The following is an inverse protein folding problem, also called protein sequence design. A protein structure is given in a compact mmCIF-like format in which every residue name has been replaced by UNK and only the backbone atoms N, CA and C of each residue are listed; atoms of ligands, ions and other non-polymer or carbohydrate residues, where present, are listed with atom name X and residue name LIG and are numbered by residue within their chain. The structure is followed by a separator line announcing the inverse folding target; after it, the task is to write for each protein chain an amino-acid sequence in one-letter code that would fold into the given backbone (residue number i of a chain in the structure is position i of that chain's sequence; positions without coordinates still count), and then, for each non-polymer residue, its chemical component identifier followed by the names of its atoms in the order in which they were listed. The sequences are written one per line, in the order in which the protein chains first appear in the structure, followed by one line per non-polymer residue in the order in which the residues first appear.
data_IF_322421872431
#
_entry.id   IF_322421872431
#
_cell.length_a   1.000
_cell.length_b   1.000
_cell.length_c   1.000
_cell.angle_alpha   90.00
_cell.angle_beta   90.00
_cell.angle_gamma   90.00
#
_symmetry.space_group_name_H-M   'P 1'
#
loop_
_entity.id
_entity.type
_entity.pdbx_description
1 polymer ?
#
# COMPACT_ATOMS: atom_id res chain seq x y z
N UNK A 1 -29.19 -14.24 12.51
CA UNK A 1 -27.98 -14.59 12.65
C UNK A 1 -26.68 -13.88 13.18
N UNK A 2 -26.15 -13.68 13.89
CA UNK A 2 -25.56 -13.16 15.28
C UNK A 2 -25.30 -11.87 14.86
N UNK A 3 -25.63 -10.48 15.04
CA UNK A 3 -24.67 -9.10 14.72
C UNK A 3 -23.46 -8.83 15.64
N UNK A 4 -22.76 -10.04 15.68
CA UNK A 4 -21.35 -9.52 16.63
C UNK A 4 -20.97 -7.92 16.04
N UNK A 5 -20.58 -7.22 16.63
CA UNK A 5 -20.28 -5.84 16.31
C UNK A 5 -18.75 -6.19 15.38
N UNK A 6 -17.92 -5.28 14.71
CA UNK A 6 -16.97 -5.63 13.66
C UNK A 6 -15.80 -5.02 15.55
N UNK A 7 -15.03 -5.91 15.83
CA UNK A 7 -13.94 -5.82 17.00
C UNK A 7 -12.98 -4.83 16.57
N UNK A 8 -13.40 -3.87 17.89
CA UNK A 8 -12.42 -2.61 17.61
C UNK A 8 -10.78 -3.13 17.90
N UNK A 9 -9.96 -1.90 17.52
CA UNK A 9 -8.66 -2.48 18.30
C UNK A 9 -8.51 -2.53 19.64
N UNK A 10 -7.54 -3.90 19.56
CA UNK A 10 -7.39 -4.10 21.09
C UNK A 10 -5.76 -5.31 20.99
N UNK A 11 -4.44 -4.25 21.27
CA UNK A 11 -3.21 -4.89 21.38
C UNK A 11 -2.92 -5.99 22.30
N UNK A 12 -4.13 -6.33 23.24
CA UNK A 12 -3.52 -6.81 24.03
C UNK A 12 -4.55 -9.13 23.77
N UNK A 13 -5.22 -8.46 22.57
CA UNK A 13 -6.10 -9.75 22.53
C UNK A 13 -5.59 -9.76 20.80
N UNK A 14 -5.62 -11.10 20.15
CA UNK A 14 -5.17 -11.25 18.71
C UNK A 14 -6.42 -11.25 18.00
N UNK A 15 -5.80 -10.85 16.70
CA UNK A 15 -7.06 -10.55 15.37
C UNK A 15 -8.02 -12.24 15.56
N UNK A 16 -9.20 -11.96 15.56
CA UNK A 16 -10.26 -13.10 15.03
C UNK A 16 -10.05 -13.80 13.92
N UNK A 17 -9.51 -14.94 14.25
CA UNK A 17 -9.52 -15.81 12.60
C UNK A 17 -10.14 -16.53 12.47
N UNK A 18 -11.06 -16.61 13.26
CA UNK A 18 -12.34 -17.49 13.23
C UNK A 18 -13.52 -17.31 12.81
N UNK A 19 -14.33 -18.51 12.83
CA UNK A 19 -15.87 -18.61 12.50
C UNK A 19 -16.10 -17.40 11.07
N UNK A 20 -16.77 -15.80 11.61
CA UNK A 20 -17.04 -15.40 10.96
C UNK A 20 -15.75 -14.34 10.29
N UNK A 21 -14.69 -14.57 10.79
CA UNK A 21 -13.19 -13.84 10.60
C UNK A 21 -12.63 -15.27 9.84
N UNK A 22 -12.84 -16.15 9.82
CA UNK A 22 -12.05 -17.51 8.81
C UNK A 22 -11.04 -17.03 7.90
N UNK A 23 -10.17 -17.39 7.38
CA UNK A 23 -9.52 -17.37 6.00
C UNK A 23 -10.82 -18.12 5.10
N UNK A 24 -11.11 -17.64 3.89
CA UNK A 24 -11.45 -18.05 3.08
C UNK A 24 -11.30 -17.53 1.44
N UNK A 25 -10.70 -18.22 0.57
CA UNK A 25 -10.20 -18.23 -0.49
C UNK A 25 -11.08 -17.10 -1.49
N UNK A 26 -10.65 -16.06 -2.38
CA UNK A 26 -11.82 -15.43 -2.80
C UNK A 26 -12.64 -16.16 -4.20
N UNK A 27 -13.80 -16.14 -4.33
CA UNK A 27 -14.42 -16.77 -5.37
C UNK A 27 -14.12 -16.11 -6.46
N UNK A 28 -14.74 -16.81 -7.92
CA UNK A 28 -14.58 -15.97 -9.04
C UNK A 28 -14.78 -14.59 -9.30
N UNK A 29 -15.90 -14.18 -8.67
CA UNK A 29 -16.19 -13.01 -9.08
C UNK A 29 -15.57 -11.95 -7.62
N UNK A 30 -14.78 -12.35 -6.65
CA UNK A 30 -14.54 -11.66 -5.68
C UNK A 30 -13.49 -10.70 -6.00
N UNK A 31 -12.74 -9.09 -5.87
CA UNK A 31 -12.21 -8.21 -6.63
C UNK A 31 -10.79 -8.67 -5.47
N UNK A 32 -9.70 -8.86 -5.95
CA UNK A 32 -8.64 -8.57 -5.14
C UNK A 32 -7.58 -8.00 -6.15
N UNK A 33 -6.51 -6.54 -5.36
CA UNK A 33 -5.53 -5.98 -6.03
C UNK A 33 -4.18 -6.01 -5.42
N UNK A 34 -3.15 -4.77 -5.53
CA UNK A 34 -2.32 -4.90 -5.40
C UNK A 34 -1.70 -5.12 -3.68
N UNK A 35 -2.63 -4.15 -2.87
CA UNK A 35 -2.70 -4.21 -1.45
C UNK A 35 -2.75 -5.61 -0.41
N UNK A 36 -1.32 -6.11 -0.19
CA UNK A 36 -1.79 -7.33 0.47
C UNK A 36 -2.79 -7.39 1.76
N UNK A 37 -2.48 -6.09 2.65
CA UNK A 37 -3.55 -5.93 4.17
C UNK A 37 -5.15 -5.96 3.41
N UNK A 38 -5.45 -5.31 2.64
CA UNK A 38 -6.90 -5.35 1.74
C UNK A 38 -7.28 -6.54 1.40
N UNK A 39 -6.28 -7.31 0.86
CA UNK A 39 -6.23 -8.55 0.72
C UNK A 39 -7.06 -9.86 1.46
N UNK A 40 -6.17 -9.38 2.40
CA UNK A 40 -6.70 -10.42 3.88
C UNK A 40 -7.17 -10.21 4.24
N UNK A 41 -7.37 -8.79 4.59
CA UNK A 41 -8.88 -8.18 5.37
C UNK A 41 -10.45 -8.97 4.67
N UNK A 42 -10.11 -8.54 3.50
CA UNK A 42 -11.37 -9.08 2.23
C UNK A 42 -11.48 -10.69 2.97
N UNK A 43 -10.20 -11.68 2.60
CA UNK A 43 -9.93 -12.91 3.02
C UNK A 43 -10.30 -13.60 4.09
N UNK A 44 -10.41 -13.06 5.11
CA UNK A 44 -10.26 -12.84 6.52
C UNK A 44 -12.22 -12.09 6.76
N UNK A 45 -12.99 -11.52 5.82
CA UNK A 45 -14.22 -10.98 6.06
C UNK A 45 -14.34 -9.78 6.92
N UNK A 46 -13.00 -8.91 7.66
CA UNK A 46 -13.12 -7.62 8.54
C UNK A 46 -13.64 -6.44 7.11
N UNK A 47 -13.19 -6.92 5.81
CA UNK A 47 -14.03 -5.80 5.09
C UNK A 47 -15.09 -7.32 4.05
N UNK A 48 -16.11 -6.35 3.36
CA UNK A 48 -16.76 -7.02 2.32
C UNK A 48 -15.87 -8.53 1.56
N UNK A 49 -15.65 -9.41 1.23
CA UNK A 49 -15.39 -10.63 0.95
C UNK A 49 -15.16 -10.39 -0.78
N UNK A 50 -16.61 -9.50 -1.10
CA UNK A 50 -16.27 -9.66 -2.16
C UNK A 50 -15.47 -8.46 -3.37
N UNK A 51 -14.58 -7.62 -2.10
CA UNK A 51 -13.43 -6.96 -2.46
C UNK A 51 -14.40 -5.74 -3.21
N UNK A 52 -15.66 -5.27 -2.44
CA UNK A 52 -16.11 -4.14 -3.19
C UNK A 52 -16.55 -3.62 -1.28
N UNK A 53 -15.86 -2.40 -0.67
CA UNK A 53 -15.90 -2.05 0.31
C UNK A 53 -16.27 -0.37 0.78
N UNK A 54 -16.28 0.35 1.55
CA UNK A 54 -16.26 1.69 1.47
C UNK A 54 -15.88 1.98 2.98
N UNK A 55 -15.43 3.45 2.72
CA UNK A 55 -14.69 4.40 3.57
C UNK A 55 -14.82 3.77 5.08
N UNK A 56 -16.35 3.59 5.50
CA UNK A 56 -16.60 3.36 6.89
C UNK A 56 -16.15 1.77 7.29
N UNK A 57 -15.88 0.88 6.23
CA UNK A 57 -15.53 -0.20 6.47
C UNK A 57 -14.20 -0.49 6.49
N UNK A 58 -13.19 0.33 5.82
CA UNK A 58 -11.64 0.70 5.77
C UNK A 58 -11.39 1.68 7.06
N UNK A 59 -12.05 2.34 7.45
CA UNK A 59 -11.77 3.08 8.85
C UNK A 59 -11.76 1.92 10.01
N UNK A 60 -12.75 0.87 10.20
CA UNK A 60 -12.54 0.04 10.81
C UNK A 60 -11.61 -1.28 10.64
N UNK A 61 -11.61 -1.54 9.33
CA UNK A 61 -10.36 -2.48 9.14
C UNK A 61 -8.74 -1.65 9.54
N UNK A 62 -8.42 -0.40 9.11
CA UNK A 62 -7.48 0.64 9.51
C UNK A 62 -7.24 0.49 10.93
N UNK A 63 -7.91 0.57 11.85
CA UNK A 63 -8.12 0.29 13.64
C UNK A 63 -8.25 -1.23 14.21
N UNK A 64 -8.38 -2.29 13.52
CA UNK A 64 -8.11 -3.20 14.02
C UNK A 64 -6.66 -3.53 13.29
N UNK A 65 -5.90 -3.70 12.33
CA UNK A 65 -4.29 -3.53 12.18
C UNK A 65 -3.42 -2.67 12.65
N UNK A 66 -3.97 -1.49 13.49
CA UNK A 66 -3.26 -0.76 14.18
C UNK A 66 -2.90 0.17 13.51
N UNK A 67 -3.44 0.90 12.23
CA UNK A 67 -3.09 2.14 11.53
C UNK A 67 -4.24 3.23 12.08
N UNK A 68 -3.64 4.37 12.66
CA UNK A 68 -3.88 5.52 13.47
C UNK A 68 -5.35 6.25 12.62
N UNK A 69 -5.74 7.02 12.84
CA UNK A 69 -7.09 7.63 12.89
C UNK A 69 -6.32 8.42 11.55
N UNK A 70 -5.52 9.10 11.54
CA UNK A 70 -4.99 10.35 10.90
C UNK A 70 -4.62 9.79 9.56
N UNK A 71 -3.65 8.16 9.70
CA UNK A 71 -3.09 7.58 8.73
C UNK A 71 -4.24 7.34 7.82
N UNK A 72 -5.32 6.52 9.10
CA UNK A 72 -6.11 5.93 7.82
C UNK A 72 -7.44 7.13 7.29
N UNK A 73 -7.65 8.22 7.76
CA UNK A 73 -7.97 9.17 6.80
C UNK A 73 -7.16 9.43 5.56
N UNK A 74 -6.25 9.52 5.58
CA UNK A 74 -4.84 9.76 3.97
C UNK A 74 -5.23 8.14 3.38
N UNK A 75 -5.47 7.59 3.67
CA UNK A 75 -5.62 6.00 2.96
C UNK A 75 -7.17 6.10 2.46
N UNK A 76 -8.20 6.67 3.27
CA UNK A 76 -9.65 6.92 2.37
C UNK A 76 -9.65 7.69 1.85
N UNK A 77 -8.81 8.65 1.92
CA UNK A 77 -9.09 9.98 0.92
C UNK A 77 -7.88 9.38 -0.27
N UNK A 78 -6.94 8.32 -0.39
CA UNK A 78 -6.17 7.76 -1.44
C UNK A 78 -7.43 6.60 -2.05
N UNK A 79 -8.23 6.00 -1.50
CA UNK A 79 -9.21 5.37 -2.28
C UNK A 79 -10.23 5.67 -2.32
N UNK A 80 -10.37 7.11 -2.14
CA UNK A 80 -11.36 8.10 -2.95
C UNK A 80 -11.41 8.92 -4.06
N UNK A 81 -9.72 8.54 -4.95
CA UNK A 81 -9.35 8.99 -6.02
C UNK A 81 -9.70 8.01 -6.77
N UNK A 82 -10.10 6.71 -6.68
CA UNK A 82 -10.08 5.58 -7.44
C UNK A 82 -11.22 5.01 -7.11
N UNK A 83 -12.17 5.56 -6.29
CA UNK A 83 -13.50 4.89 -5.73
C UNK A 83 -14.52 5.67 -6.47
N UNK A 84 -15.62 5.31 -6.19
CA UNK A 84 -17.04 6.00 -6.65
C UNK A 84 -17.88 6.81 -5.17
N UNK A 85 -17.74 7.86 -5.04
CA UNK A 85 -18.12 8.54 -3.67
C UNK A 85 -17.03 7.30 -2.79
N UNK A 86 -18.05 7.14 -1.68
CA UNK A 86 -16.95 6.37 -0.67
C UNK A 86 -17.22 4.70 -0.96
N UNK A 87 -17.13 4.59 -1.86
CA UNK A 87 -17.57 3.12 -2.16
C UNK A 87 -16.33 2.92 -2.90
N UNK A 88 -15.53 1.64 -3.17
CA UNK A 88 -14.31 1.48 -3.80
C UNK A 88 -14.16 -0.31 -4.00
N UNK A 89 -13.42 -0.68 -5.39
CA UNK A 89 -12.70 -1.69 -5.34
C UNK A 89 -11.53 -2.03 -4.74
N UNK A 90 -11.34 -3.16 -4.18
CA UNK A 90 -9.65 -3.31 -3.65
C UNK A 90 -9.05 -3.84 -4.97
N UNK A 91 -9.29 -4.69 -6.10
CA UNK A 91 -9.28 -4.70 -7.06
C UNK A 91 -9.62 -4.08 -8.24
N UNK A 92 -9.93 -4.91 -9.36
CA UNK A 92 -10.40 -4.19 -10.84
C UNK A 92 -11.78 -3.54 -10.41
N UNK A 93 -11.94 -2.15 -11.02
CA UNK A 93 -12.92 -1.40 -11.04
C UNK A 93 -14.34 -1.73 -11.70
N UNK A 94 -15.25 -1.22 -11.30
CA UNK A 94 -16.45 -1.13 -11.84
C UNK A 94 -17.25 0.50 -12.36
N UNK A 95 -18.78 0.34 -13.37
CA UNK A 95 -19.22 1.98 -12.76
C UNK A 95 -19.58 2.28 -11.40
N UNK A 96 -19.98 1.10 -10.52
CA UNK A 96 -20.43 1.57 -9.68
C UNK A 96 -19.14 1.95 -8.66
N UNK A 97 -18.27 1.09 -8.48
CA UNK A 97 -16.91 1.29 -7.59
C UNK A 97 -16.00 2.11 -7.68
N UNK A 98 -15.99 2.73 -9.47
CA UNK A 98 -14.59 3.46 -9.49
C UNK A 98 -13.91 2.42 -10.88
N UNK A 99 -12.90 3.39 -10.51
CA UNK A 99 -11.78 2.55 -11.24
C UNK A 99 -11.46 1.11 -10.59
N UNK A 100 -11.61 1.72 -9.23
CA UNK A 100 -10.83 0.86 -8.17
C UNK A 100 -9.05 0.15 -7.82
N UNK A 101 -8.78 -0.10 -6.84
CA UNK A 101 -7.07 -0.08 -6.52
C UNK A 101 -6.21 -0.45 -7.68
N UNK A 102 -6.52 -1.52 -8.27
CA UNK A 102 -6.19 -2.48 -9.15
C UNK A 102 -5.75 -2.18 -10.66
N UNK A 103 -6.66 -1.57 -11.59
CA UNK A 103 -6.28 -0.85 -12.33
C UNK A 103 -5.79 0.72 -12.62
N UNK A 104 -6.47 1.21 -11.49
CA UNK A 104 -5.78 3.17 -11.09
C UNK A 104 -4.65 3.40 -11.59
N UNK A 105 -3.66 2.59 -11.61
CA UNK A 105 -2.48 2.87 -11.88
C UNK A 105 -1.91 4.02 -11.00
N UNK A 106 -2.47 4.49 -9.66
CA UNK A 106 -2.37 4.58 -8.23
C UNK A 106 -1.39 3.94 -7.30
N UNK A 107 -1.92 2.88 -6.78
CA UNK A 107 -0.96 1.77 -6.18
C UNK A 107 -0.43 1.63 -6.53
N UNK A 108 -1.10 0.70 -8.07
CA UNK A 108 -0.17 -0.85 -9.02
C UNK A 108 0.63 0.28 -10.12
N UNK A 109 1.97 0.55 -9.89
CA UNK A 109 2.88 1.34 -10.17
C UNK A 109 4.07 0.48 -10.49
N UNK A 110 5.08 0.96 -11.48
CA UNK A 110 6.58 0.19 -11.40
C UNK A 110 7.23 0.70 -9.70
N UNK A 111 8.64 -0.18 -9.83
CA UNK A 111 9.08 -0.18 -8.64
C UNK A 111 8.37 -1.47 -7.75
N UNK A 112 7.08 -1.81 -8.11
CA UNK A 112 6.93 -2.66 -6.70
C UNK A 112 7.53 -3.97 -6.16
N UNK A 113 7.29 -4.07 -4.76
CA UNK A 113 8.19 -5.16 -4.24
C UNK A 113 7.88 -6.78 -4.60
N UNK A 114 6.61 -6.64 -4.84
CA UNK A 114 6.26 -7.84 -5.04
C UNK A 114 5.32 -8.48 -6.38
N UNK A 115 5.28 -7.48 -7.77
CA UNK A 115 4.72 -7.72 -8.31
C UNK A 115 5.62 -7.07 -9.55
N UNK A 116 5.36 -7.27 -10.64
CA UNK A 116 6.21 -6.67 -12.12
C UNK A 116 5.49 -5.13 -12.44
N UNK A 117 6.11 -4.86 -12.94
CA UNK A 117 5.62 -3.43 -13.85
C UNK A 117 4.90 -4.12 -15.07
N UNK A 118 3.73 -3.13 -15.05
CA UNK A 118 2.80 -3.20 -15.87
C UNK A 118 3.50 -4.11 -17.36
N UNK A 119 4.12 -2.28 -17.76
CA UNK A 119 4.92 -2.58 -19.01
C UNK A 119 5.58 -4.29 -19.10
N UNK A 120 6.08 -4.76 -18.52
CA UNK A 120 6.90 -6.32 -18.72
C UNK A 120 5.75 -7.30 -18.33
N UNK A 121 4.85 -6.70 -17.94
CA UNK A 121 3.68 -8.17 -18.01
C UNK A 121 2.47 -8.09 -18.48
N UNK A 122 2.53 -7.57 -19.80
CA UNK A 122 1.46 -7.74 -20.75
C UNK A 122 0.55 -8.66 -20.85
N UNK A 123 -1.40 -8.54 -20.60
CA UNK A 123 -2.01 -9.46 -20.68
C UNK A 123 -2.63 -9.29 -22.27
N UNK A 124 -3.05 -10.54 -23.00
CA UNK A 124 -3.37 -11.05 -23.89
C UNK A 124 -4.78 -9.87 -24.66
N UNK A 125 -5.62 -8.88 -23.88
CA UNK A 125 -6.44 -8.03 -23.43
C UNK A 125 -6.20 -7.11 -23.62
N UNK A 126 -5.09 -6.72 -23.62
CA UNK A 126 -4.53 -5.31 -24.30
C UNK A 126 -4.15 -4.57 -22.73
N UNK A 127 -4.16 -5.00 -21.09
CA UNK A 127 -3.95 -4.87 -19.35
C UNK A 127 -2.95 -5.41 -19.39
N UNK A 128 -2.27 -5.56 -18.51
CA UNK A 128 -1.35 -6.04 -17.79
C UNK A 128 -1.43 -6.43 -16.53
N UNK A 129 -0.50 -7.42 -15.77
CA UNK A 129 -0.22 -7.78 -14.13
C UNK A 129 0.76 -7.53 -13.88
N UNK A 130 -0.03 -6.10 -12.76
CA UNK A 130 0.88 -5.65 -11.82
C UNK A 130 0.64 -5.94 -10.74
N UNK A 131 -0.26 -6.57 -10.42
CA UNK A 131 -0.65 -6.88 -8.57
C UNK A 131 -0.57 -8.03 -8.35
N UNK A 132 -0.32 -9.75 -9.30
CA UNK A 132 0.03 -10.24 -8.71
C UNK A 132 1.35 -10.69 -8.36
N UNK A 133 1.94 -11.82 -7.57
CA UNK A 133 2.84 -12.51 -7.31
C UNK A 133 3.91 -12.50 -8.11
N UNK A 134 4.52 -11.85 -8.16
CA UNK A 134 6.26 -12.38 -8.76
C UNK A 134 7.50 -12.60 -8.46
N UNK A 135 7.67 -13.50 -8.34
CA UNK A 135 9.16 -14.10 -7.47
C UNK A 135 10.30 -13.41 -7.81
N UNK A 136 10.13 -13.13 -9.53
CA UNK A 136 11.72 -12.17 -9.89
C UNK A 136 11.53 -10.78 -9.24
N UNK A 137 10.56 -9.93 -8.69
CA UNK A 137 10.77 -8.87 -8.27
C UNK A 137 10.93 -8.97 -6.46
N UNK A 138 10.12 -9.85 -5.90
CA UNK A 138 9.97 -9.94 -4.67
C UNK A 138 11.41 -10.80 -4.05
N UNK A 139 12.20 -11.13 -5.11
CA UNK A 139 13.85 -11.97 -5.21
C UNK A 139 14.21 -10.75 -4.19
N UNK A 140 14.00 -9.45 -5.15
CA UNK A 140 15.17 -8.11 -4.65
C UNK A 140 15.24 -8.30 -2.73
N UNK A 141 13.99 -8.32 -2.85
CA UNK A 141 13.37 -7.81 -0.91
C UNK A 141 14.24 -8.68 -0.12
N UNK A 142 13.64 -10.15 -0.76
CA UNK A 142 14.03 -11.73 -0.46
C UNK A 142 15.35 -11.07 0.11
N UNK A 143 16.33 -11.24 -0.85
CA UNK A 143 17.65 -11.52 -1.00
C UNK A 143 18.51 -10.28 0.29
N UNK A 144 17.84 -9.15 -0.15
CA UNK A 144 18.29 -8.11 1.64
C UNK A 144 17.61 -8.31 1.98
N UNK A 145 16.41 -9.09 2.61
CA UNK A 145 16.11 -9.89 4.17
C UNK A 145 17.01 -10.98 4.59
N UNK A 146 17.99 -11.93 3.83
CA UNK A 146 18.75 -12.27 3.80
C UNK A 146 20.25 -11.96 5.01
N UNK A 147 20.09 -11.03 4.05
CA UNK A 147 21.63 -10.50 4.59
C UNK A 147 21.34 -9.30 5.61
N UNK A 148 20.00 -9.09 5.79
CA UNK A 148 19.83 -8.48 7.27
C UNK A 148 19.11 -8.94 8.12
N UNK A 149 19.20 -10.50 8.38
CA UNK A 149 19.03 -11.40 9.83
C UNK A 149 17.82 -12.06 9.48
N UNK A 150 17.31 -12.13 8.46
CA UNK A 150 15.68 -12.42 8.08
C UNK A 150 15.12 -12.16 8.78
N UNK A 151 14.56 -10.48 8.43
CA UNK A 151 13.74 -9.79 8.51
C UNK A 151 13.40 -8.67 7.93
N UNK A 152 12.31 -8.34 7.33
CA UNK A 152 11.26 -7.30 6.44
C UNK A 152 11.37 -5.91 7.22
N UNK A 153 12.31 -5.23 7.90
CA UNK A 153 12.80 -4.12 8.07
C UNK A 153 13.36 -3.08 7.33
N UNK A 154 13.52 -2.08 8.37
CA UNK A 154 14.33 -0.54 7.47
C UNK A 154 15.60 -1.10 7.17
N UNK A 155 16.62 -1.39 7.60
CA UNK A 155 17.29 -2.22 6.53
C UNK A 155 17.35 -2.69 5.40
N UNK A 156 16.65 -3.80 5.65
CA UNK A 156 16.32 -4.78 4.37
C UNK A 156 15.47 -3.80 3.17
N UNK A 157 14.23 -3.16 3.51
CA UNK A 157 14.04 -2.30 2.61
C UNK A 157 14.54 -0.92 2.13
N UNK A 158 15.65 -0.30 3.04
CA UNK A 158 16.35 0.83 2.10
C UNK A 158 17.31 -0.07 1.31
N UNK A 159 17.66 -0.73 1.41
CA UNK A 159 18.43 -2.06 0.48
C UNK A 159 17.83 -1.89 -0.72
N UNK A 160 16.45 -2.64 -1.08
CA UNK A 160 15.43 -3.05 -1.55
C UNK A 160 14.93 -1.79 -2.50
N UNK A 161 14.61 -0.93 -1.88
CA UNK A 161 14.11 0.57 -2.32
C UNK A 161 14.20 0.87 -3.68
N UNK A 162 16.07 0.98 -3.23
CA UNK A 162 16.67 1.27 -4.93
C UNK A 162 17.01 0.70 -5.67
N UNK A 163 17.16 -0.89 -5.57
CA UNK A 163 17.20 -1.69 -6.71
C UNK A 163 16.25 -2.01 -7.00
N UNK A 164 14.74 -2.11 -6.56
CA UNK A 164 13.63 -2.03 -7.56
C UNK A 164 13.75 -0.69 -8.22
N UNK A 165 13.57 0.76 -7.29
CA UNK A 165 13.50 1.89 -8.77
C UNK A 165 15.02 1.74 -9.75
N UNK A 166 15.75 1.19 -9.76
CA UNK A 166 17.02 1.31 -10.91
C UNK A 166 16.77 0.06 -11.88
N UNK A 167 16.17 -1.23 -11.04
CA UNK A 167 15.67 -1.92 -12.15
C UNK A 167 14.48 -1.72 -12.46
N UNK A 168 13.38 -0.96 -12.44
CA UNK A 168 12.19 -0.64 -12.84
C UNK A 168 12.63 0.59 -14.24
N UNK A 169 13.60 1.38 -13.41
CA UNK A 169 14.29 2.41 -14.41
C UNK A 169 14.65 2.38 -15.75
N UNK A 170 15.88 0.95 -15.47
CA UNK A 170 16.90 -0.01 -16.81
C UNK A 170 16.00 -0.60 -17.54
N UNK A 171 14.98 -1.25 -17.19
CA UNK A 171 14.28 -2.14 -17.90
C UNK A 171 12.57 -2.28 -18.29
N UNK A 172 12.01 -1.38 -17.76
CA UNK A 172 11.61 -1.01 -18.48
C UNK A 172 11.17 0.34 -18.94
N UNK A 173 10.64 0.07 -20.46
CA UNK A 173 10.82 1.09 -21.60
C UNK A 173 9.37 2.35 -21.30
N UNK A 174 8.56 2.02 -20.45
CA UNK A 174 7.67 2.66 -20.08
C UNK A 174 7.48 3.58 -18.42
N UNK A 175 8.52 3.02 -18.05
CA UNK A 175 8.71 3.47 -16.75
C UNK A 175 8.80 5.14 -15.81
N UNK A 176 7.75 4.93 -15.12
CA UNK A 176 7.05 6.37 -14.73
C UNK A 176 7.38 6.25 -12.80
N UNK A 177 7.48 7.48 -12.34
CA UNK A 177 8.25 7.60 -11.39
C UNK A 177 8.03 8.85 -10.63
N UNK A 178 6.63 9.25 -10.29
CA UNK A 178 5.89 10.65 -9.54
C UNK A 178 5.71 10.63 -8.14
N UNK A 179 5.16 11.70 -8.16
CA UNK A 179 4.65 11.88 -6.36
C UNK A 179 4.20 10.88 -5.89
N UNK A 180 2.67 10.36 -6.96
CA UNK A 180 2.41 9.46 -6.20
C UNK A 180 3.27 7.72 -6.04
N UNK A 181 3.87 7.54 -7.21
CA UNK A 181 4.74 6.28 -7.13
C UNK A 181 5.70 6.28 -5.79
N UNK A 182 5.97 7.51 -5.77
CA UNK A 182 7.38 7.97 -4.71
C UNK A 182 6.38 7.52 -3.02
N UNK A 183 4.89 7.98 -3.20
CA UNK A 183 4.32 7.69 -2.22
C UNK A 183 3.77 6.27 -1.62
N UNK A 184 3.51 5.32 -2.79
CA UNK A 184 3.12 3.56 -2.52
C UNK A 184 4.73 3.16 -2.49
N UNK A 185 5.69 3.75 -2.96
CA UNK A 185 6.75 2.61 -3.30
C UNK A 185 7.49 2.69 -1.72
N UNK A 186 6.97 3.51 -0.79
CA UNK A 186 7.60 3.96 0.58
C UNK A 186 6.81 3.62 1.61
N UNK A 187 5.63 3.70 1.03
CA UNK A 187 4.45 3.38 1.74
C UNK A 187 4.58 1.83 2.41
N UNK A 188 4.83 1.26 1.38
CA UNK A 188 4.46 -0.75 1.36
C UNK A 188 5.40 -1.08 2.57
N UNK A 189 6.48 -0.82 2.36
CA UNK A 189 7.33 -1.04 3.24
C UNK A 189 7.16 -0.98 4.77
N UNK A 190 6.57 0.61 5.05
CA UNK A 190 6.21 0.90 5.99
C UNK A 190 4.75 0.12 6.25
N UNK A 191 4.39 -0.28 5.51
CA UNK A 191 2.99 -1.32 6.19
C UNK A 191 3.88 -2.75 6.60
N UNK A 192 4.51 -3.30 5.22
CA UNK A 192 5.19 -4.86 6.21
C UNK A 192 5.91 -4.74 7.40
N UNK A 193 7.15 -3.63 7.60
CA UNK A 193 7.51 -3.86 8.90
C UNK A 193 6.79 -2.78 10.08
N UNK A 194 5.87 -2.07 9.91
CA UNK A 194 5.04 -1.53 11.19
C UNK A 194 4.02 -2.09 11.47
N UNK A 195 3.25 -2.71 10.38
CA UNK A 195 1.41 -2.90 10.31
C UNK A 195 1.89 -4.71 10.08
N UNK A 196 2.43 -5.09 9.81
CA UNK A 196 2.29 -6.35 9.33
C UNK A 196 3.09 -7.35 10.33
N UNK A 197 4.60 -6.89 11.06
CA UNK A 197 4.98 -7.59 12.18
C UNK A 197 4.14 -8.18 13.29
N UNK A 198 4.07 -8.80 13.61
CA UNK A 198 3.40 -9.28 15.10
C UNK A 198 3.80 -8.30 16.58
N UNK A 199 2.35 -7.75 17.00
CA UNK A 199 2.26 -6.72 18.14
C UNK A 199 2.88 -7.81 19.27
N UNK A 200 3.44 -8.82 19.31
CA UNK A 200 3.74 -9.60 20.63
C UNK A 200 5.67 -9.28 20.16
N UNK A 201 6.44 -9.20 19.58
CA UNK A 201 7.77 -9.59 19.36
C UNK A 201 8.19 -8.28 18.20
N UNK A 202 6.85 -7.81 17.69
CA UNK A 202 7.31 -6.41 16.86
C UNK A 202 8.20 -6.80 15.35
N UNK A 203 8.26 -8.35 15.33
CA UNK A 203 9.25 -8.66 14.11
C UNK A 203 8.57 -9.00 12.90
N UNK A 204 9.26 -8.23 11.94
CA UNK A 204 8.93 -8.63 10.45
C UNK A 204 9.42 -9.91 9.94
N UNK A 205 8.97 -10.76 10.74
CA UNK A 205 9.89 -12.12 9.84
C UNK A 205 9.08 -12.78 8.49
N UNK A 206 9.84 -13.75 8.03
CA UNK A 206 9.58 -13.96 6.65
C UNK A 206 8.03 -14.46 6.57
N UNK A 207 7.62 -15.61 8.02
CA UNK A 207 6.79 -16.49 8.07
C UNK A 207 5.21 -15.66 7.90
N UNK A 208 5.63 -14.08 8.48
CA UNK A 208 4.14 -12.94 8.52
C UNK A 208 4.46 -12.73 7.48
N UNK A 209 4.94 -11.99 6.96
CA UNK A 209 5.57 -10.96 5.50
C UNK A 209 4.69 -12.18 4.83
N UNK A 210 4.80 -13.65 4.49
CA UNK A 210 4.28 -14.98 3.60
C UNK A 210 2.56 -14.67 3.63
N UNK A 211 2.67 -14.83 4.96
CA UNK A 211 0.91 -14.95 5.81
C UNK A 211 0.64 -13.88 4.83
N UNK A 212 0.38 -12.16 5.19
CA UNK A 212 0.02 -11.04 4.78
C UNK A 212 -0.21 -11.40 3.33
N UNK A 213 0.85 -11.83 2.96
CA UNK A 213 1.53 -10.95 0.94
C UNK A 213 0.43 -12.82 -0.02
N UNK A 214 0.44 -13.68 0.92
CA UNK A 214 0.14 -15.20 0.61
C UNK A 214 1.04 -15.51 -0.57
N UNK A 215 2.30 -15.97 -0.15
CA UNK A 215 3.35 -16.54 -0.31
C UNK A 215 3.65 -17.93 0.11
N UNK A 216 3.66 -18.76 -0.73
CA UNK A 216 3.64 -20.37 -0.50
C UNK A 216 5.61 -20.69 -0.96
N UNK A 217 6.20 -22.08 -0.79
CA UNK A 217 7.11 -22.33 -1.24
C UNK A 217 6.62 -23.81 -1.59
N UNK A 218 7.34 -24.00 -3.17
CA UNK A 218 6.76 -25.65 -3.49
C UNK A 218 8.07 -25.97 -2.79
N UNK A 219 8.00 -27.67 -3.15
CA UNK A 219 9.09 -28.86 -2.60
C UNK A 219 10.22 -28.43 -3.46
N UNK A 220 10.97 -27.70 -4.07
CA UNK A 220 11.79 -27.53 -4.77
C UNK A 220 12.49 -25.91 -3.87
N UNK A 221 11.52 -25.21 -2.87
CA UNK A 221 11.90 -23.98 -2.43
C UNK A 221 11.45 -22.73 -3.20
N UNK A 222 10.84 -22.93 -4.13
CA UNK A 222 10.57 -21.68 -5.42
C UNK A 222 9.16 -21.33 -4.32
N UNK A 223 9.34 -19.78 -4.33
CA UNK A 223 8.13 -18.74 -3.94
C UNK A 223 7.02 -18.44 -5.34
N UNK A 224 5.87 -18.96 -4.29
CA UNK A 224 4.62 -18.96 -5.42
C UNK A 224 3.53 -18.10 -4.61
N UNK A 225 3.03 -17.58 -5.53
CA UNK A 225 1.77 -16.92 -4.73
C UNK A 225 0.37 -17.76 -5.01
N UNK A 226 -0.32 -17.40 -3.49
CA UNK A 226 -1.71 -17.96 -3.45
C UNK A 226 -2.60 -16.50 -4.32
N UNK A 227 -3.24 -17.10 -5.19
CA UNK A 227 -4.31 -16.22 -6.25
C UNK A 227 -5.24 -15.59 -5.25
N UNK A 228 -5.16 -14.50 -5.50
CA UNK A 228 -6.05 -13.39 -4.80
C UNK A 228 -5.31 -13.26 -2.88
N UNK A 229 -3.90 -13.29 -2.82
CA UNK A 229 -3.55 -12.62 -1.67
C UNK A 229 -3.45 -13.79 -0.06
N UNK A 230 -3.30 -13.25 0.28
CA UNK A 230 -2.85 -13.85 1.65
C UNK A 230 -4.19 -13.57 2.84
N UNK A 231 -3.48 -13.61 4.07
CA UNK A 231 -4.13 -13.58 5.25
C UNK A 231 -3.80 -13.01 6.13
N UNK A 232 -4.86 -12.61 7.49
CA UNK A 232 -4.61 -12.22 8.25
C UNK A 232 -3.71 -13.82 9.51
N UNK A 233 -2.48 -13.58 9.56
CA UNK A 233 -1.76 -14.78 10.51
C UNK A 233 -2.47 -15.31 12.04
N UNK A 234 -2.59 -16.38 11.98
CA UNK A 234 -3.04 -16.62 13.35
C UNK A 234 -2.48 -16.50 14.68
N UNK A 235 -2.97 -16.10 15.62
CA UNK A 235 -2.48 -15.47 17.12
C UNK A 235 -1.81 -14.16 16.70
N UNK A 236 -2.16 -13.43 15.67
CA UNK A 236 -1.46 -12.28 15.37
C UNK A 236 -2.15 -10.88 15.85
N UNK A 237 -1.34 -10.18 16.43
CA UNK A 237 -1.92 -9.15 17.37
C UNK A 237 -1.77 -7.94 16.61
N UNK A 238 -2.61 -6.41 16.58
CA UNK A 238 -1.67 -5.54 16.24
C UNK A 238 -0.52 -4.67 16.94
N UNK A 239 0.33 -4.30 16.65
CA UNK A 239 1.06 -3.45 17.47
C UNK A 239 0.23 -2.41 18.38
N UNK A 240 1.18 -2.43 19.67
CA UNK A 240 0.67 -1.64 21.20
C UNK A 240 -0.05 -0.42 21.06
N UNK A 241 1.08 0.35 19.94
CA UNK A 241 0.70 1.78 19.38
C UNK A 241 0.35 1.97 18.12
N UNK A 242 -0.95 2.55 17.99
CA UNK A 242 -1.08 2.48 16.28
C UNK A 242 -0.65 3.12 15.39
N UNK A 243 0.10 3.14 13.93
CA UNK A 243 1.30 3.63 13.23
C UNK A 243 0.16 5.15 12.71
N UNK A 244 0.43 6.28 13.35
CA UNK A 244 0.00 7.59 12.65
C UNK A 244 0.67 7.90 11.75
N UNK A 245 0.28 9.04 10.96
CA UNK A 245 0.81 9.61 9.69
C UNK A 245 2.19 10.57 9.81
N UNK A 246 3.10 10.91 11.08
CA UNK A 246 3.67 11.49 11.18
C UNK A 246 4.81 10.46 11.06
N UNK A 247 4.61 9.19 12.06
CA UNK A 247 5.13 7.52 12.03
C UNK A 247 5.50 7.53 10.87
N UNK A 248 4.78 7.18 10.01
CA UNK A 248 4.82 6.35 8.47
C UNK A 248 5.83 7.50 7.72
N UNK A 249 5.47 9.06 7.58
CA UNK A 249 5.98 10.09 6.98
C UNK A 249 7.72 9.88 7.14
N UNK A 250 7.57 9.84 8.73
CA UNK A 250 9.53 9.47 8.81
C UNK A 250 10.08 8.27 8.29
N UNK A 251 9.05 7.00 8.36
CA UNK A 251 9.72 5.84 7.96
C UNK A 251 9.85 5.72 6.17
N UNK A 252 8.85 6.70 5.70
CA UNK A 252 9.47 6.95 4.27
C UNK A 252 10.54 7.70 4.30
N UNK A 253 10.82 9.07 4.96
CA UNK A 253 12.14 9.98 4.62
C UNK A 253 13.03 8.71 5.29
N UNK A 254 13.29 8.10 5.98
CA UNK A 254 14.39 7.52 6.74
C UNK A 254 14.47 6.44 5.37
N UNK A 255 13.52 5.50 4.14
CA UNK A 255 13.95 4.67 3.17
C UNK A 255 14.69 5.41 1.85
N UNK A 256 14.14 6.85 1.94
CA UNK A 256 14.57 7.76 1.00
C UNK A 256 16.14 8.24 1.16
N UNK A 257 16.33 8.96 2.22
CA UNK A 257 17.56 9.56 2.27
C UNK A 257 18.94 8.85 2.50
N UNK A 258 19.08 8.00 2.58
CA UNK A 258 20.75 6.90 2.33
C UNK A 258 20.60 6.79 0.64
N UNK A 259 19.48 6.76 -0.23
CA UNK A 259 19.63 6.73 -1.52
C UNK A 259 18.46 7.57 -2.52
N UNK A 260 18.38 8.98 -2.49
CA UNK A 260 17.67 9.81 -3.22
C UNK A 260 17.24 9.32 -4.59
N UNK A 261 16.11 9.34 -4.69
CA UNK A 261 15.98 9.06 -6.37
C UNK A 261 15.49 9.81 -7.07
N UNK A 262 15.03 10.26 -8.48
CA UNK A 262 14.94 11.44 -8.92
C UNK A 262 13.31 11.05 -9.18
N UNK A 263 12.24 12.04 -9.43
CA UNK A 263 11.05 11.96 -10.19
C UNK A 263 11.27 11.85 -11.77
N UNK A 264 10.68 11.26 -12.44
CA UNK A 264 10.84 11.04 -13.86
C UNK A 264 10.07 9.95 -14.86
N UNK A 265 10.39 10.11 -16.11
CA UNK A 265 9.66 8.86 -17.12
C UNK A 265 10.81 8.53 -17.85
N UNK A 266 10.64 7.25 -18.51
CA UNK A 266 11.26 6.45 -19.86
C UNK A 266 10.36 6.82 -20.95
N UNK A 267 11.39 7.47 -22.18
CA UNK A 267 10.54 7.51 -23.33
C UNK A 267 11.38 6.86 -24.43
N UNK A 268 11.46 5.64 -25.01
CA UNK A 268 11.83 5.25 -25.57
C UNK A 268 12.76 4.49 -24.85
N UNK A 269 12.87 3.81 -23.60
CA UNK A 269 13.56 3.30 -22.89
C UNK A 269 14.91 4.43 -22.36
N UNK A 270 14.79 6.36 -22.74
CA UNK A 270 15.66 6.78 -22.08
C UNK A 270 14.94 7.39 -21.06
N UNK A 271 15.69 8.10 -19.86
CA UNK A 271 14.99 8.67 -18.81
C UNK A 271 15.27 9.67 -18.96
N UNK A 272 13.92 10.50 -18.44
CA UNK A 272 13.79 11.99 -18.47
C UNK A 272 13.18 12.47 -17.29
N UNK A 273 14.09 13.61 -16.11
CA UNK A 273 13.87 13.61 -15.16
C UNK A 273 12.22 14.83 -15.14
N UNK A 274 11.65 14.77 -14.33
CA UNK A 274 10.59 15.63 -14.07
C UNK A 274 11.21 17.08 -13.88
N UNK A 275 10.96 18.07 -13.94
CA UNK A 275 11.38 19.28 -13.21
C UNK A 275 10.83 19.63 -12.18
N UNK A 276 9.62 18.78 -11.57
CA UNK A 276 9.65 19.19 -10.13
C UNK A 276 10.02 17.46 -9.23
N UNK A 277 10.95 17.76 -8.61
CA UNK A 277 11.73 17.14 -7.78
C UNK A 277 11.62 17.28 -6.12
N UNK A 278 11.82 16.33 -5.26
CA UNK A 278 12.40 16.30 -3.87
C UNK A 278 13.22 17.45 -3.98
N UNK A 279 13.72 18.10 -2.97
CA UNK A 279 14.39 19.21 -2.21
C UNK A 279 15.76 18.65 -2.03
N UNK A 280 17.11 18.91 -2.24
CA UNK A 280 18.40 17.96 -1.71
C UNK A 280 18.21 17.50 -0.16
N UNK A 281 17.06 17.99 0.99
CA UNK A 281 17.11 17.65 2.10
C UNK A 281 15.74 17.59 2.55
N UNK A 282 14.95 16.99 2.34
CA UNK A 282 13.31 16.79 2.39
C UNK A 282 13.60 16.41 3.91
N UNK A 283 12.58 17.00 4.56
CA UNK A 283 12.20 16.73 6.09
C UNK A 283 10.79 15.88 6.41
N UNK A 284 10.61 15.89 7.10
CA UNK A 284 9.29 14.57 7.44
C UNK A 284 7.76 15.86 6.60
N UNK A 285 7.59 17.15 7.13
CA UNK A 285 6.84 17.69 6.93
C UNK A 285 6.49 18.22 5.08
N UNK A 286 7.80 18.30 4.40
CA UNK A 286 7.94 17.93 3.46
C UNK A 286 7.32 16.58 2.47
N UNK A 287 7.51 15.67 3.23
CA UNK A 287 6.75 14.23 2.68
C UNK A 287 5.55 14.60 3.06
N UNK A 288 4.81 15.17 3.96
CA UNK A 288 4.06 15.32 4.88
C UNK A 288 2.82 15.81 3.87
N UNK A 289 3.81 17.39 2.78
CA UNK A 289 2.92 18.16 2.49
C UNK A 289 2.91 17.39 0.92
N UNK A 290 3.87 17.21 0.29
CA UNK A 290 3.37 15.72 -0.57
C UNK A 290 2.55 15.20 -0.77
N UNK A 291 2.46 14.09 -0.06
CA UNK A 291 1.04 13.34 0.19
C UNK A 291 0.17 14.10 0.36
N UNK A 292 -0.23 14.97 0.55
CA UNK A 292 -1.34 16.50 0.70
C UNK A 292 -1.40 16.64 -0.28
N UNK A 293 -0.58 17.90 -1.35
CA UNK A 293 -0.73 18.32 -2.51
C UNK A 293 -1.01 17.46 -3.64
N UNK A 294 -0.33 16.02 -3.56
CA UNK A 294 -0.75 14.86 -4.95
C UNK A 294 -1.70 14.46 -4.62
N UNK A 295 -2.17 14.08 -3.11
CA UNK A 295 -3.80 13.52 -3.11
C UNK A 295 -4.68 14.93 -4.01
N UNK A 296 -4.84 15.55 -3.07
CA UNK A 296 -5.19 16.92 -3.54
C UNK A 296 -5.26 17.20 -5.33
N UNK A 297 -4.05 17.45 -5.87
CA UNK A 297 -3.84 17.48 -7.04
C UNK A 297 -4.39 16.41 -8.34
N UNK A 298 -4.78 14.98 -7.87
CA UNK A 298 -5.14 14.36 -8.31
C UNK A 298 -6.52 14.21 -8.29
N UNK A 299 -7.36 14.59 -7.12
CA UNK A 299 -8.94 14.69 -6.95
C UNK A 299 -9.52 15.49 -7.87
N UNK A 300 -10.47 15.00 -8.41
CA UNK A 300 -11.61 15.66 -9.26
C UNK A 300 -12.29 16.63 -8.50
N UNK A 301 -13.04 17.90 -8.83
CA UNK A 301 -13.63 18.25 -7.81
C UNK A 301 -14.86 17.73 -6.95
N UNK A 302 -15.59 16.90 -7.55
CA UNK A 302 -16.63 16.17 -6.66
C UNK A 302 -15.61 14.96 -5.49
N UNK A 303 -14.33 14.16 -5.98
CA UNK A 303 -14.00 14.13 -4.59
C UNK A 303 -13.07 14.63 -4.20
N UNK A 304 -12.77 15.81 -4.62
CA UNK A 304 -12.03 16.65 -3.41
C UNK A 304 -13.40 17.58 -2.58
N UNK A 305 -14.22 17.77 -2.93
CA UNK A 305 -15.30 17.82 -2.04
C UNK A 305 -15.17 17.07 -0.80
N UNK A 306 -15.19 15.38 -0.88
CA UNK A 306 -15.51 15.35 0.13
C UNK A 306 -14.16 14.91 0.70
N UNK A 307 -13.02 15.31 0.67
CA UNK A 307 -11.83 14.89 1.61
C UNK A 307 -11.25 16.07 1.61
N UNK A 308 -11.25 17.12 1.58
CA UNK A 308 -10.53 18.35 1.44
C UNK A 308 -11.03 18.76 3.30
N UNK A 309 -11.99 18.86 3.90
CA UNK A 309 -12.12 19.19 5.27
C UNK A 309 -11.29 18.21 5.86
N UNK A 310 -11.26 17.59 5.74
CA UNK A 310 -10.66 16.09 7.14
C UNK A 310 -9.24 16.44 6.65
N UNK A 311 -8.92 16.08 5.03
CA UNK A 311 -7.34 16.53 5.00
C UNK A 311 -6.68 18.30 5.42
N UNK A 312 -7.64 19.27 5.32
CA UNK A 312 -7.06 20.32 5.86
C UNK A 312 -7.19 20.40 7.10
N UNK A 313 -7.93 19.37 7.74
CA UNK A 313 -8.06 19.88 9.35
C UNK A 313 -6.40 19.16 10.00
N UNK A 314 -6.02 17.95 9.10
CA UNK A 314 -4.84 16.99 9.60
C UNK A 314 -3.34 17.91 8.58
N UNK A 315 -3.55 18.58 7.70
CA UNK A 315 -2.14 18.86 7.00
C UNK A 315 -2.13 20.18 7.04
N UNK A 316 -3.30 21.34 7.23
CA UNK A 316 -3.04 22.73 6.97
C UNK A 316 -3.07 23.49 8.62
N UNK A 317 -4.78 23.21 8.97
CA UNK A 317 -4.79 23.29 10.54
C UNK A 317 -4.10 23.17 11.62
N UNK A 318 -3.88 21.64 11.14
CA UNK A 318 -2.74 21.32 11.95
C UNK A 318 -1.54 21.18 12.46
N UNK A 319 -1.19 20.13 13.39
CA UNK A 319 0.54 20.48 13.88
C UNK A 319 1.44 20.43 12.38
N UNK A 320 1.36 19.98 11.11
CA UNK A 320 2.04 20.12 10.03
C UNK A 320 1.94 21.47 9.48
N UNK A 321 0.91 22.25 9.14
CA UNK A 321 1.33 23.72 8.59
C UNK A 321 1.23 23.27 7.06
N UNK A 322 1.19 22.37 6.13
CA UNK A 322 0.85 22.70 5.22
C UNK A 322 0.23 23.89 4.52
N UNK A 323 0.81 24.74 2.97
CA UNK A 323 0.07 25.47 2.74
C UNK A 323 -1.36 25.16 2.09
N UNK A 324 -2.60 25.36 1.78
CA UNK A 324 -3.70 25.18 1.22
C UNK A 324 -3.49 24.60 -0.27
N UNK A 325 -4.04 23.57 -0.34
CA UNK A 325 -3.87 23.30 -2.08
C UNK A 325 -5.10 24.42 -2.63
N UNK A 326 -4.73 25.10 -3.64
CA UNK A 326 -5.69 26.07 -4.29
C UNK A 326 -6.12 24.94 -6.16
N UNK A 327 -6.77 24.24 -6.40
CA UNK A 327 -6.62 24.05 -8.11
C UNK A 327 -6.58 25.34 -8.60
N UNK A 328 -5.65 24.73 -9.96
CA UNK A 328 -5.19 26.24 -10.95
C UNK A 328 -6.39 25.50 -11.71
N UNK A 329 -6.83 26.89 -12.11
CA UNK A 329 -8.32 27.33 -12.65
C UNK A 329 -7.43 26.68 -14.52
#
# INVERSE_FOLDING_TARGET
MASGGIPLYNPTVPVDTTGEYEYRPPGPNDKRGPCPGLNALANNGYIDRSGITNSAQFGVACSIIGIGADACTVLIALAALVGNGPVFSIGEGSPETGLGVGKSGIENGDTSYKSSDCALNPTPDGGCDDYSFNDTAWSTTYNAAQSNGNLFNMPTFTASAYDRYINSRANNPDFFFGPMQFIFHYVTPALFDLVFSNGTDGMPTEEIENTWIGITKDENGQRLGIPGGGRIPDNWYPRKIPVNLIDGAKYILGLYLPHPVEFGVNINGRFFPSLYQLGASPTTKDILCLIYNTICGAASVTTLSMIAADLNSIFVSGSIGCTSYTPKA
#
